data_IF_549666629371
#
_entry.id   IF_549666629371
#
_cell.length_a   1.000
_cell.length_b   1.000
_cell.length_c   1.000
_cell.angle_alpha   90.00
_cell.angle_beta   90.00
_cell.angle_gamma   90.00
#
_symmetry.space_group_name_H-M   'P 1'
#
loop_
_entity.id
_entity.type
_entity.pdbx_description
1 polymer ?
2 non-polymer ?
3 non-polymer ?
4 water ?
#
# COMPACT_ATOMS: atom_id res chain seq x y z
N UNK A 3 12.42 10.95 3.62
CA UNK A 3 11.53 10.96 4.79
C UNK A 3 10.53 9.77 4.76
N UNK A 4 10.20 9.14 5.92
CA UNK A 4 9.24 8.00 5.91
C UNK A 4 7.85 8.45 5.49
N UNK A 5 7.25 7.79 4.47
CA UNK A 5 5.93 8.18 4.01
C UNK A 5 4.97 7.00 3.83
N UNK A 6 5.41 5.73 4.10
CA UNK A 6 4.52 4.56 3.89
C UNK A 6 3.97 3.96 5.17
N UNK A 7 2.64 3.89 5.26
CA UNK A 7 1.92 3.32 6.40
C UNK A 7 1.11 2.10 5.97
N UNK A 8 1.08 1.08 6.86
CA UNK A 8 0.25 -0.09 6.66
C UNK A 8 -0.78 -0.16 7.77
N UNK A 9 -2.03 0.01 7.40
CA UNK A 9 -3.16 -0.13 8.30
C UNK A 9 -3.54 -1.60 8.34
N UNK A 10 -3.65 -2.18 9.53
CA UNK A 10 -4.07 -3.58 9.70
C UNK A 10 -5.38 -3.52 10.46
N UNK A 11 -6.49 -3.63 9.72
CA UNK A 11 -7.82 -3.45 10.29
C UNK A 11 -8.87 -4.09 9.40
N UNK A 12 -9.76 -4.90 9.99
CA UNK A 12 -10.82 -5.57 9.24
C UNK A 12 -12.08 -4.69 9.14
N UNK A 13 -12.16 -3.61 9.96
CA UNK A 13 -13.31 -2.71 9.95
C UNK A 13 -13.15 -1.69 8.81
N UNK A 14 -13.99 -1.80 7.75
CA UNK A 14 -13.91 -0.92 6.59
C UNK A 14 -14.21 0.51 6.91
N UNK A 15 -15.20 0.78 7.79
CA UNK A 15 -15.60 2.16 8.14
C UNK A 15 -14.42 2.89 8.79
N UNK A 16 -13.78 2.27 9.79
CA UNK A 16 -12.64 2.85 10.51
C UNK A 16 -11.40 2.95 9.57
N UNK A 17 -11.08 1.87 8.85
CA UNK A 17 -9.90 1.86 7.98
C UNK A 17 -9.99 2.95 6.89
N UNK A 18 -11.19 3.18 6.35
CA UNK A 18 -11.41 4.21 5.33
C UNK A 18 -11.19 5.60 5.91
N UNK A 19 -11.71 5.86 7.11
CA UNK A 19 -11.58 7.16 7.79
C UNK A 19 -10.11 7.43 8.16
N UNK A 20 -9.37 6.41 8.66
CA UNK A 20 -7.95 6.60 9.01
C UNK A 20 -7.15 6.91 7.76
N UNK A 21 -7.41 6.16 6.68
CA UNK A 21 -6.73 6.43 5.41
C UNK A 21 -7.05 7.84 4.89
N UNK A 22 -8.30 8.29 4.97
CA UNK A 22 -8.62 9.64 4.46
C UNK A 22 -7.78 10.70 5.17
N UNK A 23 -7.73 10.62 6.51
CA UNK A 23 -6.97 11.58 7.31
C UNK A 23 -5.46 11.47 6.96
N UNK A 24 -4.91 10.25 6.91
CA UNK A 24 -3.48 10.03 6.65
C UNK A 24 -3.08 10.40 5.21
N UNK A 25 -4.00 10.25 4.25
CA UNK A 25 -3.75 10.70 2.86
C UNK A 25 -3.65 12.22 2.85
N UNK A 26 -4.49 12.88 3.64
CA UNK A 26 -4.45 14.33 3.76
C UNK A 26 -3.12 14.81 4.32
N UNK A 27 -2.49 13.99 5.18
CA UNK A 27 -1.20 14.28 5.82
C UNK A 27 -0.03 13.94 4.88
N UNK A 28 -0.32 13.42 3.68
CA UNK A 28 0.71 13.15 2.68
C UNK A 28 1.27 11.75 2.62
N UNK A 29 0.75 10.83 3.45
CA UNK A 29 1.23 9.45 3.47
C UNK A 29 0.72 8.59 2.34
N UNK A 30 1.53 7.56 2.00
CA UNK A 30 1.17 6.45 1.13
C UNK A 30 0.55 5.43 2.08
N UNK A 31 -0.72 5.09 1.88
CA UNK A 31 -1.44 4.27 2.85
C UNK A 31 -1.86 2.94 2.25
N UNK A 32 -1.32 1.85 2.81
CA UNK A 32 -1.62 0.47 2.43
C UNK A 32 -2.56 -0.11 3.46
N UNK A 33 -3.31 -1.17 3.09
CA UNK A 33 -4.23 -1.78 4.02
C UNK A 33 -4.27 -3.28 3.89
N UNK A 34 -4.20 -3.96 5.04
CA UNK A 34 -4.38 -5.39 5.18
C UNK A 34 -5.58 -5.59 6.12
N UNK A 35 -6.38 -6.64 5.91
CA UNK A 35 -7.59 -6.91 6.68
C UNK A 35 -7.37 -7.85 7.86
N UNK A 36 -6.19 -8.48 7.97
CA UNK A 36 -5.87 -9.41 9.06
C UNK A 36 -4.37 -9.40 9.35
N UNK A 37 -4.00 -9.92 10.53
CA UNK A 37 -2.61 -10.04 10.94
C UNK A 37 -1.85 -11.02 10.04
N UNK A 38 -2.53 -12.09 9.60
CA UNK A 38 -1.95 -13.12 8.71
C UNK A 38 -1.60 -12.48 7.36
N UNK A 39 -2.50 -11.67 6.80
CA UNK A 39 -2.22 -11.01 5.53
C UNK A 39 -1.14 -9.93 5.74
N UNK A 40 -1.20 -9.18 6.87
CA UNK A 40 -0.20 -8.14 7.15
C UNK A 40 1.21 -8.73 7.18
N UNK A 41 1.41 -9.86 7.86
CA UNK A 41 2.71 -10.51 7.98
C UNK A 41 3.30 -10.86 6.61
N UNK A 42 2.48 -11.43 5.70
CA UNK A 42 2.90 -11.74 4.33
C UNK A 42 3.32 -10.47 3.55
N UNK A 43 2.53 -9.41 3.64
CA UNK A 43 2.77 -8.15 2.93
C UNK A 43 3.99 -7.37 3.44
N UNK A 44 4.19 -7.32 4.76
CA UNK A 44 5.28 -6.58 5.39
C UNK A 44 6.64 -7.05 4.88
N UNK A 45 6.85 -8.37 4.81
CA UNK A 45 8.18 -8.86 4.44
C UNK A 45 8.37 -8.89 2.92
N UNK A 46 7.31 -8.65 2.14
CA UNK A 46 7.46 -8.53 0.69
C UNK A 46 7.73 -7.04 0.34
N UNK A 47 7.11 -6.09 1.09
CA UNK A 47 7.29 -4.64 0.91
C UNK A 47 7.19 -3.94 2.25
N UNK A 48 8.35 -3.69 2.87
CA UNK A 48 8.45 -3.09 4.19
C UNK A 48 7.86 -1.70 4.25
N UNK A 49 6.82 -1.47 5.07
CA UNK A 49 6.32 -0.09 5.23
C UNK A 49 7.18 0.64 6.27
N UNK A 50 6.90 1.92 6.52
CA UNK A 50 7.67 2.69 7.50
C UNK A 50 7.06 2.61 8.90
N UNK A 51 5.78 2.26 8.99
CA UNK A 51 5.04 2.08 10.25
C UNK A 51 3.77 1.28 10.03
N UNK A 52 3.29 0.67 11.13
CA UNK A 52 2.09 -0.13 11.20
C UNK A 52 1.03 0.57 12.06
N UNK A 53 -0.23 0.51 11.66
CA UNK A 53 -1.35 1.06 12.44
C UNK A 53 -2.22 -0.15 12.56
N UNK A 54 -2.23 -0.76 13.76
CA UNK A 54 -2.87 -2.05 13.95
C UNK A 54 -4.02 -2.02 14.95
N UNK A 55 -5.17 -2.56 14.55
CA UNK A 55 -6.30 -2.72 15.48
C UNK A 55 -5.93 -3.88 16.44
N UNK A 56 -6.22 -3.76 17.75
CA UNK A 56 -6.01 -4.84 18.73
C UNK A 56 -6.89 -6.05 18.38
N UNK A 57 -8.07 -5.77 17.77
CA UNK A 57 -9.06 -6.78 17.34
C UNK A 57 -8.87 -7.12 15.88
N UNK A 58 -8.60 -8.39 15.57
CA UNK A 58 -8.41 -8.82 14.16
C UNK A 58 -9.10 -10.18 13.96
N UNK A 59 -9.43 -10.59 12.71
CA UNK A 59 -10.20 -11.85 12.52
C UNK A 59 -9.47 -13.14 12.90
N UNK A 60 -8.15 -13.18 12.76
CA UNK A 60 -7.37 -14.36 13.13
C UNK A 60 -6.60 -14.06 14.39
N UNK A 61 -5.26 -13.99 14.28
CA UNK A 61 -4.42 -13.61 15.42
C UNK A 61 -4.80 -12.16 15.80
N UNK A 62 -4.77 -11.84 17.10
CA UNK A 62 -5.14 -10.48 17.50
C UNK A 62 -3.97 -9.51 17.22
N UNK A 63 -4.19 -8.21 17.39
CA UNK A 63 -3.20 -7.16 17.19
C UNK A 63 -1.97 -7.30 18.07
N UNK A 64 -2.15 -7.75 19.33
CA UNK A 64 -1.02 -7.96 20.25
C UNK A 64 -0.08 -9.04 19.73
N UNK A 65 -0.66 -10.15 19.19
CA UNK A 65 0.10 -11.26 18.60
C UNK A 65 0.83 -10.77 17.35
N UNK A 66 0.14 -9.97 16.52
CA UNK A 66 0.75 -9.38 15.32
C UNK A 66 1.96 -8.54 15.72
N UNK A 67 1.78 -7.65 16.71
CA UNK A 67 2.85 -6.78 17.22
C UNK A 67 4.05 -7.61 17.73
N UNK A 68 3.77 -8.63 18.55
CA UNK A 68 4.81 -9.52 19.09
C UNK A 68 5.58 -10.21 17.97
N UNK A 69 4.87 -10.71 16.92
CA UNK A 69 5.54 -11.41 15.81
C UNK A 69 6.42 -10.46 14.97
N UNK A 70 5.95 -9.23 14.73
CA UNK A 70 6.71 -8.23 13.97
C UNK A 70 8.00 -7.90 14.73
N UNK A 71 7.90 -7.75 16.07
CA UNK A 71 9.02 -7.45 16.96
C UNK A 71 10.07 -8.57 16.97
N UNK A 72 9.68 -9.82 16.68
CA UNK A 72 10.59 -10.98 16.68
C UNK A 72 11.43 -11.08 15.37
N UNK A 73 10.95 -10.47 14.24
CA UNK A 73 11.67 -10.47 12.97
C UNK A 73 12.80 -9.44 12.98
N UNK A 74 14.08 -9.82 12.65
CA UNK A 74 15.18 -8.82 12.68
C UNK A 74 14.96 -7.58 11.80
N UNK A 75 14.33 -7.73 10.62
CA UNK A 75 14.07 -6.60 9.72
C UNK A 75 12.99 -5.62 10.24
N UNK A 76 12.19 -6.01 11.25
CA UNK A 76 11.12 -5.15 11.79
C UNK A 76 11.17 -5.05 13.32
N UNK A 77 12.32 -5.39 13.93
CA UNK A 77 12.53 -5.32 15.38
C UNK A 77 12.18 -3.94 15.93
N UNK A 78 12.49 -2.86 15.18
CA UNK A 78 12.18 -1.52 15.68
C UNK A 78 11.16 -0.80 14.78
N UNK A 79 10.41 -1.55 13.94
CA UNK A 79 9.38 -0.97 13.08
C UNK A 79 8.34 -0.23 13.93
N UNK A 80 8.11 1.10 13.73
CA UNK A 80 7.12 1.81 14.56
C UNK A 80 5.71 1.23 14.39
N UNK A 81 5.02 1.05 15.52
CA UNK A 81 3.68 0.46 15.54
C UNK A 81 2.79 1.29 16.40
N UNK A 82 1.64 1.67 15.85
CA UNK A 82 0.59 2.38 16.55
C UNK A 82 -0.58 1.41 16.72
N UNK A 83 -1.00 1.17 17.98
CA UNK A 83 -2.12 0.28 18.24
C UNK A 83 -3.43 1.06 18.30
N UNK A 84 -4.50 0.51 17.71
CA UNK A 84 -5.82 1.14 17.75
C UNK A 84 -6.62 0.45 18.84
N UNK A 85 -7.04 1.21 19.85
CA UNK A 85 -7.75 0.63 21.00
C UNK A 85 -9.20 1.16 21.14
N UNK A 86 -10.02 0.45 21.92
CA UNK A 86 -11.42 0.86 22.12
C UNK A 86 -11.48 2.07 23.05
N UNK A 87 -12.56 2.83 22.94
CA UNK A 87 -12.77 4.00 23.78
C UNK A 87 -12.85 3.57 25.23
N UNK A 88 -12.10 4.26 26.08
CA UNK A 88 -12.04 4.00 27.52
C UNK A 88 -11.41 2.67 27.94
N UNK A 89 -10.70 1.98 27.02
CA UNK A 89 -10.10 0.69 27.35
C UNK A 89 -8.65 0.86 27.83
N UNK A 90 -8.46 0.90 29.15
CA UNK A 90 -7.12 1.08 29.74
C UNK A 90 -6.28 -0.21 29.62
N UNK A 91 -6.90 -1.38 29.84
CA UNK A 91 -6.18 -2.66 29.75
C UNK A 91 -5.54 -2.84 28.38
N UNK A 92 -6.23 -2.38 27.29
CA UNK A 92 -5.70 -2.47 25.92
C UNK A 92 -4.43 -1.61 25.74
N UNK A 93 -4.38 -0.40 26.37
CA UNK A 93 -3.17 0.45 26.31
C UNK A 93 -2.00 -0.31 26.92
N UNK A 94 -2.21 -0.85 28.12
CA UNK A 94 -1.19 -1.61 28.87
C UNK A 94 -0.71 -2.81 28.04
N UNK A 95 -1.65 -3.62 27.50
CA UNK A 95 -1.30 -4.79 26.71
C UNK A 95 -0.57 -4.38 25.41
N UNK A 96 -0.94 -3.23 24.83
CA UNK A 96 -0.30 -2.72 23.61
C UNK A 96 1.18 -2.44 23.86
N UNK A 97 1.49 -1.74 24.97
CA UNK A 97 2.90 -1.47 25.31
C UNK A 97 3.63 -2.76 25.69
N UNK A 98 2.95 -3.71 26.36
CA UNK A 98 3.58 -5.00 26.72
C UNK A 98 3.95 -5.78 25.45
N UNK A 99 3.13 -5.68 24.40
CA UNK A 99 3.36 -6.35 23.12
C UNK A 99 4.53 -5.71 22.32
N UNK A 100 4.93 -4.49 22.68
CA UNK A 100 6.02 -3.79 22.01
C UNK A 100 5.62 -2.62 21.13
N UNK A 101 4.34 -2.20 21.19
CA UNK A 101 3.87 -1.06 20.40
C UNK A 101 4.55 0.24 20.86
N UNK A 102 4.70 1.20 19.95
CA UNK A 102 5.33 2.49 20.27
C UNK A 102 4.35 3.44 20.94
N UNK A 103 3.09 3.39 20.53
CA UNK A 103 2.01 4.21 21.07
C UNK A 103 0.67 3.59 20.71
N UNK A 104 -0.40 4.20 21.17
CA UNK A 104 -1.75 3.75 20.83
C UNK A 104 -2.59 4.96 20.50
N UNK A 105 -3.78 4.74 19.98
CA UNK A 105 -4.79 5.77 19.76
C UNK A 105 -6.14 5.14 19.99
N UNK A 106 -6.94 5.72 20.88
CA UNK A 106 -8.25 5.20 21.20
C UNK A 106 -9.34 5.73 20.28
N UNK A 107 -10.34 4.88 19.98
CA UNK A 107 -11.52 5.25 19.21
C UNK A 107 -12.24 6.38 19.96
N UNK A 108 -12.79 7.45 19.31
CA UNK A 108 -13.06 7.62 17.88
C UNK A 108 -11.92 8.17 17.00
N UNK A 109 -10.67 8.13 17.47
CA UNK A 109 -9.47 8.48 16.69
C UNK A 109 -9.47 9.94 16.19
N UNK A 110 -9.36 10.89 17.13
CA UNK A 110 -9.31 12.33 16.83
C UNK A 110 -8.25 12.58 15.70
N UNK A 111 -8.65 13.17 14.55
CA UNK A 111 -7.73 13.26 13.40
C UNK A 111 -6.41 13.97 13.67
N UNK A 112 -6.41 15.10 14.39
CA UNK A 112 -5.11 15.75 14.67
C UNK A 112 -4.25 14.88 15.60
N UNK A 113 -4.88 14.13 16.53
CA UNK A 113 -4.14 13.24 17.43
C UNK A 113 -3.50 12.09 16.66
N UNK A 114 -4.25 11.52 15.68
CA UNK A 114 -3.73 10.47 14.81
C UNK A 114 -2.47 10.93 14.07
N UNK A 115 -2.54 12.12 13.44
CA UNK A 115 -1.42 12.68 12.66
C UNK A 115 -0.20 12.93 13.59
N UNK A 116 -0.45 13.48 14.78
CA UNK A 116 0.56 13.78 15.78
C UNK A 116 1.29 12.51 16.24
N UNK A 117 0.53 11.47 16.62
CA UNK A 117 1.11 10.24 17.17
C UNK A 117 1.86 9.45 16.11
N UNK A 118 1.36 9.43 14.86
CA UNK A 118 2.05 8.77 13.75
C UNK A 118 3.38 9.49 13.47
N UNK A 119 3.34 10.83 13.37
CA UNK A 119 4.54 11.64 13.19
C UNK A 119 5.59 11.32 14.28
N UNK A 120 5.16 11.28 15.55
CA UNK A 120 6.07 11.11 16.68
C UNK A 120 6.69 9.71 16.72
N UNK A 121 5.96 8.64 16.37
CA UNK A 121 6.54 7.29 16.39
C UNK A 121 7.49 7.12 15.19
N UNK A 122 7.30 7.90 14.11
CA UNK A 122 8.17 7.83 12.93
C UNK A 122 9.45 8.63 13.13
N UNK A 123 9.38 9.71 13.93
CA UNK A 123 10.51 10.61 14.20
C UNK A 123 11.54 9.97 15.12
N UNK A 124 11.07 9.32 16.22
CA UNK A 124 11.90 8.67 17.24
C UNK A 124 12.71 7.52 16.66
N UNK B 3 18.65 11.03 -16.26
CA UNK B 3 17.77 10.29 -17.17
C UNK B 3 16.36 10.20 -16.60
N UNK B 4 15.30 10.42 -17.43
CA UNK B 4 13.92 10.32 -16.90
C UNK B 4 13.55 8.89 -16.54
N UNK B 5 12.58 8.73 -15.63
CA UNK B 5 12.09 7.42 -15.25
C UNK B 5 11.16 6.88 -16.33
N UNK B 6 11.12 5.56 -16.46
CA UNK B 6 10.27 4.87 -17.43
C UNK B 6 9.15 4.16 -16.69
N UNK B 7 7.95 4.25 -17.23
CA UNK B 7 6.77 3.61 -16.66
C UNK B 7 6.11 2.72 -17.68
N UNK B 8 5.63 1.55 -17.24
CA UNK B 8 4.85 0.69 -18.12
C UNK B 8 3.40 0.69 -17.61
N UNK B 9 2.48 1.20 -18.45
CA UNK B 9 1.03 1.22 -18.18
C UNK B 9 0.41 -0.04 -18.80
N UNK B 10 -0.13 -0.91 -17.96
CA UNK B 10 -0.77 -2.18 -18.41
C UNK B 10 -2.26 -1.98 -18.23
N UNK B 11 -2.94 -1.74 -19.36
CA UNK B 11 -4.36 -1.38 -19.35
C UNK B 11 -4.92 -1.59 -20.74
N UNK B 12 -6.04 -2.31 -20.85
CA UNK B 12 -6.68 -2.57 -22.15
C UNK B 12 -7.71 -1.49 -22.51
N UNK B 13 -8.01 -0.56 -21.57
CA UNK B 13 -8.95 0.53 -21.82
C UNK B 13 -8.16 1.68 -22.44
N UNK B 14 -8.20 1.78 -23.78
CA UNK B 14 -7.39 2.75 -24.54
C UNK B 14 -7.61 4.21 -24.11
N UNK B 15 -8.86 4.58 -23.87
CA UNK B 15 -9.23 5.95 -23.49
C UNK B 15 -8.63 6.35 -22.14
N UNK B 16 -8.79 5.49 -21.13
CA UNK B 16 -8.29 5.74 -19.79
C UNK B 16 -6.75 5.77 -19.81
N UNK B 17 -6.11 4.75 -20.41
CA UNK B 17 -4.64 4.67 -20.43
C UNK B 17 -4.03 5.84 -21.24
N UNK B 18 -4.72 6.34 -22.28
CA UNK B 18 -4.24 7.49 -23.07
C UNK B 18 -4.19 8.72 -22.15
N UNK B 19 -5.24 8.91 -21.33
CA UNK B 19 -5.33 10.03 -20.38
C UNK B 19 -4.18 9.93 -19.36
N UNK B 20 -3.94 8.73 -18.80
CA UNK B 20 -2.85 8.53 -17.85
C UNK B 20 -1.51 8.86 -18.50
N UNK B 21 -1.31 8.37 -19.74
CA UNK B 21 -0.08 8.60 -20.47
C UNK B 21 0.15 10.09 -20.73
N UNK B 22 -0.92 10.84 -21.10
CA UNK B 22 -0.77 12.29 -21.36
C UNK B 22 -0.27 12.99 -20.09
N UNK B 23 -0.88 12.68 -18.93
CA UNK B 23 -0.49 13.31 -17.66
C UNK B 23 0.99 12.97 -17.33
N UNK B 24 1.35 11.69 -17.45
CA UNK B 24 2.70 11.23 -17.08
C UNK B 24 3.77 11.70 -18.04
N UNK B 25 3.47 11.82 -19.36
CA UNK B 25 4.42 12.39 -20.33
C UNK B 25 4.65 13.86 -20.00
N UNK B 26 3.58 14.54 -19.57
CA UNK B 26 3.65 15.93 -19.16
C UNK B 26 4.60 16.11 -17.99
N UNK B 27 4.64 15.09 -17.09
CA UNK B 27 5.51 15.04 -15.91
C UNK B 27 6.95 14.58 -16.26
N UNK B 28 7.25 14.36 -17.54
CA UNK B 28 8.59 13.99 -18.00
C UNK B 28 8.92 12.51 -18.10
N UNK B 29 7.97 11.62 -17.75
CA UNK B 29 8.23 10.19 -17.82
C UNK B 29 8.22 9.65 -19.21
N UNK B 30 9.03 8.58 -19.43
CA UNK B 30 9.00 7.81 -20.68
C UNK B 30 7.90 6.77 -20.45
N UNK B 31 6.83 6.78 -21.21
CA UNK B 31 5.74 5.86 -20.95
C UNK B 31 5.63 4.79 -22.01
N UNK B 32 5.57 3.53 -21.55
CA UNK B 32 5.40 2.35 -22.39
C UNK B 32 3.98 1.84 -22.15
N UNK B 33 3.38 1.16 -23.13
CA UNK B 33 2.01 0.69 -22.96
C UNK B 33 1.83 -0.75 -23.39
N UNK B 34 1.13 -1.55 -22.58
CA UNK B 34 0.77 -2.93 -22.90
C UNK B 34 -0.72 -3.09 -22.61
N UNK B 35 -1.41 -3.96 -23.37
CA UNK B 35 -2.87 -4.10 -23.23
C UNK B 35 -3.26 -5.38 -22.45
N UNK B 36 -2.29 -6.21 -22.06
CA UNK B 36 -2.58 -7.46 -21.35
C UNK B 36 -1.45 -7.80 -20.42
N UNK B 37 -1.75 -8.62 -19.40
CA UNK B 37 -0.74 -9.08 -18.48
C UNK B 37 0.28 -9.98 -19.17
N UNK B 38 -0.17 -10.77 -20.17
CA UNK B 38 0.70 -11.68 -20.93
C UNK B 38 1.76 -10.87 -21.71
N UNK B 39 1.32 -9.79 -22.37
CA UNK B 39 2.25 -8.92 -23.11
C UNK B 39 3.16 -8.15 -22.17
N UNK B 40 2.63 -7.69 -21.02
CA UNK B 40 3.41 -6.96 -20.03
C UNK B 40 4.58 -7.81 -19.54
N UNK B 41 4.32 -9.08 -19.20
CA UNK B 41 5.37 -9.98 -18.71
C UNK B 41 6.47 -10.18 -19.76
N UNK B 42 6.12 -10.28 -21.05
CA UNK B 42 7.12 -10.39 -22.12
C UNK B 42 7.97 -9.12 -22.20
N UNK B 43 7.31 -7.96 -22.14
CA UNK B 43 7.96 -6.66 -22.27
C UNK B 43 8.84 -6.31 -21.06
N UNK B 44 8.37 -6.63 -19.84
CA UNK B 44 9.10 -6.30 -18.61
C UNK B 44 10.48 -6.96 -18.58
N UNK B 45 10.57 -8.24 -18.95
CA UNK B 45 11.85 -8.93 -18.81
C UNK B 45 12.79 -8.68 -19.99
N UNK B 46 12.30 -8.14 -21.10
CA UNK B 46 13.19 -7.73 -22.20
C UNK B 46 13.82 -6.35 -21.87
N UNK B 47 13.06 -5.45 -21.19
CA UNK B 47 13.50 -4.11 -20.77
C UNK B 47 12.75 -3.71 -19.51
N UNK B 48 13.44 -3.78 -18.36
CA UNK B 48 12.83 -3.48 -17.07
C UNK B 48 12.41 -2.02 -16.95
N UNK B 49 11.11 -1.74 -16.67
CA UNK B 49 10.72 -0.33 -16.48
C UNK B 49 11.07 0.06 -15.03
N UNK B 50 10.92 1.32 -14.66
CA UNK B 50 11.18 1.75 -13.28
C UNK B 50 9.97 1.54 -12.39
N UNK B 51 8.78 1.45 -13.00
CA UNK B 51 7.53 1.18 -12.27
C UNK B 51 6.45 0.67 -13.20
N UNK B 52 5.46 -0.04 -12.62
CA UNK B 52 4.32 -0.59 -13.32
C UNK B 52 3.05 0.09 -12.82
N UNK B 53 2.15 0.45 -13.74
CA UNK B 53 0.81 1.02 -13.47
C UNK B 53 -0.10 -0.01 -14.13
N UNK B 54 -0.87 -0.75 -13.31
CA UNK B 54 -1.65 -1.87 -13.80
C UNK B 54 -3.13 -1.77 -13.44
N UNK B 55 -4.00 -2.00 -14.41
CA UNK B 55 -5.43 -2.04 -14.17
C UNK B 55 -5.69 -3.39 -13.50
N UNK B 56 -6.57 -3.42 -12.50
CA UNK B 56 -6.94 -4.70 -11.85
C UNK B 56 -7.60 -5.62 -12.91
N UNK B 57 -8.30 -5.03 -13.89
CA UNK B 57 -8.96 -5.78 -14.99
C UNK B 57 -8.09 -5.79 -16.20
N UNK B 58 -7.81 -7.00 -16.71
CA UNK B 58 -7.01 -7.23 -17.93
C UNK B 58 -7.64 -8.39 -18.69
N UNK B 59 -7.51 -8.45 -20.04
CA UNK B 59 -8.28 -9.46 -20.82
C UNK B 59 -7.93 -10.94 -20.57
N UNK B 60 -6.68 -11.24 -20.20
CA UNK B 60 -6.26 -12.61 -19.87
C UNK B 60 -6.10 -12.71 -18.37
N UNK B 61 -4.89 -12.99 -17.86
CA UNK B 61 -4.64 -12.94 -16.42
C UNK B 61 -4.99 -11.52 -15.96
N UNK B 62 -5.55 -11.37 -14.77
CA UNK B 62 -5.94 -10.03 -14.33
C UNK B 62 -4.74 -9.29 -13.67
N UNK B 63 -4.97 -8.05 -13.26
CA UNK B 63 -3.93 -7.24 -12.65
C UNK B 63 -3.38 -7.82 -11.35
N UNK B 64 -4.24 -8.50 -10.56
CA UNK B 64 -3.80 -9.17 -9.31
C UNK B 64 -2.80 -10.28 -9.62
N UNK B 65 -3.10 -11.11 -10.62
CA UNK B 65 -2.21 -12.21 -11.03
C UNK B 65 -0.91 -11.61 -11.59
N UNK B 66 -1.01 -10.58 -12.41
CA UNK B 66 0.19 -9.95 -12.99
C UNK B 66 1.10 -9.43 -11.89
N UNK B 67 0.52 -8.70 -10.91
CA UNK B 67 1.26 -8.14 -9.78
C UNK B 67 1.97 -9.26 -8.98
N UNK B 68 1.25 -10.35 -8.70
CA UNK B 68 1.77 -11.51 -7.98
C UNK B 68 2.96 -12.14 -8.73
N UNK B 69 2.84 -12.30 -10.07
CA UNK B 69 3.89 -12.88 -10.90
C UNK B 69 5.12 -12.00 -10.97
N UNK B 70 4.92 -10.68 -11.07
CA UNK B 70 6.04 -9.73 -11.10
C UNK B 70 6.80 -9.84 -9.75
N UNK B 71 6.07 -9.94 -8.63
CA UNK B 71 6.64 -10.09 -7.28
C UNK B 71 7.42 -11.41 -7.08
N UNK B 72 7.10 -12.46 -7.86
CA UNK B 72 7.78 -13.76 -7.76
C UNK B 72 9.10 -13.78 -8.50
N UNK B 73 9.29 -12.90 -9.53
CA UNK B 73 10.53 -12.83 -10.30
C UNK B 73 11.62 -12.13 -9.49
N UNK B 74 12.81 -12.78 -9.27
CA UNK B 74 13.89 -12.10 -8.50
C UNK B 74 14.26 -10.69 -9.01
N UNK B 75 14.27 -10.47 -10.34
CA UNK B 75 14.62 -9.16 -10.92
C UNK B 75 13.59 -8.06 -10.67
N UNK B 76 12.33 -8.42 -10.36
CA UNK B 76 11.27 -7.43 -10.16
C UNK B 76 10.60 -7.55 -8.80
N UNK B 77 11.24 -8.27 -7.87
CA UNK B 77 10.77 -8.52 -6.50
C UNK B 77 10.27 -7.24 -5.82
N UNK B 78 11.00 -6.10 -5.97
CA UNK B 78 10.60 -4.84 -5.34
C UNK B 78 10.31 -3.74 -6.37
N UNK B 79 9.99 -4.15 -7.60
CA UNK B 79 9.61 -3.18 -8.63
C UNK B 79 8.37 -2.41 -8.15
N UNK B 80 8.38 -1.06 -8.13
CA UNK B 80 7.17 -0.32 -7.71
C UNK B 80 5.98 -0.62 -8.59
N UNK B 81 4.82 -0.92 -7.98
CA UNK B 81 3.59 -1.22 -8.71
C UNK B 81 2.46 -0.38 -8.16
N UNK B 82 1.73 0.28 -9.05
CA UNK B 82 0.54 1.08 -8.74
C UNK B 82 -0.65 0.40 -9.40
N UNK B 83 -1.65 -0.02 -8.60
CA UNK B 83 -2.86 -0.68 -9.14
C UNK B 83 -3.92 0.35 -9.45
N UNK B 84 -4.66 0.18 -10.56
CA UNK B 84 -5.77 1.09 -10.91
C UNK B 84 -7.06 0.43 -10.52
N UNK B 85 -7.87 1.07 -9.67
CA UNK B 85 -9.11 0.41 -9.23
C UNK B 85 -10.33 1.23 -9.59
N UNK B 86 -11.53 0.63 -9.46
CA UNK B 86 -12.80 1.34 -9.66
C UNK B 86 -13.01 2.31 -8.49
N UNK B 87 -13.86 3.31 -8.68
CA UNK B 87 -14.19 4.28 -7.63
C UNK B 87 -14.82 3.58 -6.42
N UNK B 88 -14.32 3.91 -5.22
CA UNK B 88 -14.81 3.40 -3.94
C UNK B 88 -14.74 1.90 -3.75
N UNK B 89 -13.90 1.21 -4.54
CA UNK B 89 -13.78 -0.24 -4.50
C UNK B 89 -12.77 -0.68 -3.43
N UNK B 90 -13.28 -0.95 -2.22
CA UNK B 90 -12.44 -1.38 -1.08
C UNK B 90 -11.88 -2.77 -1.32
N UNK B 91 -12.69 -3.72 -1.83
CA UNK B 91 -12.21 -5.08 -2.05
C UNK B 91 -11.04 -5.08 -3.05
N UNK B 92 -11.08 -4.21 -4.08
CA UNK B 92 -9.99 -4.13 -5.05
C UNK B 92 -8.69 -3.61 -4.40
N UNK B 93 -8.77 -2.56 -3.55
CA UNK B 93 -7.53 -2.07 -2.97
C UNK B 93 -6.96 -3.11 -1.98
N UNK B 94 -7.80 -3.86 -1.21
CA UNK B 94 -7.35 -4.97 -0.34
C UNK B 94 -6.64 -6.04 -1.19
N UNK B 95 -7.30 -6.51 -2.26
CA UNK B 95 -6.76 -7.55 -3.16
C UNK B 95 -5.46 -7.06 -3.82
N UNK B 96 -5.36 -5.76 -4.13
CA UNK B 96 -4.15 -5.20 -4.71
C UNK B 96 -2.98 -5.29 -3.75
N UNK B 97 -3.21 -4.98 -2.46
CA UNK B 97 -2.14 -5.07 -1.46
C UNK B 97 -1.79 -6.52 -1.17
N UNK B 98 -2.79 -7.44 -1.21
CA UNK B 98 -2.50 -8.88 -1.04
C UNK B 98 -1.62 -9.39 -2.19
N UNK B 99 -1.78 -8.83 -3.40
CA UNK B 99 -0.98 -9.25 -4.56
C UNK B 99 0.46 -8.69 -4.50
N UNK B 100 0.70 -7.67 -3.66
CA UNK B 100 2.02 -7.07 -3.47
C UNK B 100 2.17 -5.67 -4.02
N UNK B 101 1.07 -4.97 -4.32
CA UNK B 101 1.19 -3.60 -4.86
C UNK B 101 1.74 -2.61 -3.82
N UNK B 102 2.42 -1.55 -4.28
CA UNK B 102 2.94 -0.49 -3.41
C UNK B 102 1.83 0.50 -3.07
N UNK B 103 0.95 0.76 -4.03
CA UNK B 103 -0.18 1.68 -3.88
C UNK B 103 -1.22 1.42 -4.95
N UNK B 104 -2.32 2.17 -4.89
CA UNK B 104 -3.39 2.12 -5.87
C UNK B 104 -3.82 3.56 -6.17
N UNK B 105 -4.62 3.70 -7.20
CA UNK B 105 -5.31 4.94 -7.52
C UNK B 105 -6.68 4.57 -8.01
N UNK B 106 -7.74 5.16 -7.42
CA UNK B 106 -9.11 4.84 -7.87
C UNK B 106 -9.60 5.80 -8.96
N UNK B 107 -10.48 5.28 -9.82
CA UNK B 107 -11.17 6.07 -10.84
C UNK B 107 -11.98 7.18 -10.15
N UNK B 108 -12.06 8.43 -10.67
CA UNK B 108 -11.65 8.92 -12.00
C UNK B 108 -10.17 9.27 -12.24
N UNK B 109 -9.26 8.92 -11.32
CA UNK B 109 -7.80 9.11 -11.44
C UNK B 109 -7.39 10.57 -11.52
N UNK B 110 -7.45 11.28 -10.40
CA UNK B 110 -7.05 12.69 -10.30
C UNK B 110 -5.59 12.85 -10.77
N UNK B 111 -5.29 13.76 -11.73
CA UNK B 111 -3.90 13.85 -12.23
C UNK B 111 -2.86 14.32 -11.22
N UNK B 112 -3.15 15.31 -10.35
CA UNK B 112 -2.13 15.70 -9.37
C UNK B 112 -1.89 14.47 -8.42
N UNK B 113 -2.96 13.73 -8.03
CA UNK B 113 -2.84 12.49 -7.21
C UNK B 113 -1.95 11.46 -7.87
N UNK B 114 -2.21 11.22 -9.17
CA UNK B 114 -1.47 10.22 -9.94
C UNK B 114 0.01 10.53 -9.88
N UNK B 115 0.41 11.77 -10.18
CA UNK B 115 1.82 12.20 -10.19
C UNK B 115 2.40 12.06 -8.77
N UNK B 116 1.65 12.48 -7.74
CA UNK B 116 2.06 12.38 -6.34
C UNK B 116 2.34 10.93 -5.95
N UNK B 117 1.40 10.01 -6.28
CA UNK B 117 1.56 8.59 -5.91
C UNK B 117 2.69 7.92 -6.69
N UNK B 118 2.84 8.24 -8.00
CA UNK B 118 3.91 7.67 -8.82
C UNK B 118 5.28 8.12 -8.28
N UNK B 119 5.43 9.42 -7.98
CA UNK B 119 6.64 9.95 -7.39
C UNK B 119 6.96 9.20 -6.05
N UNK B 120 5.95 9.02 -5.17
CA UNK B 120 6.13 8.38 -3.88
C UNK B 120 6.58 6.91 -3.99
N UNK B 121 6.00 6.13 -4.92
CA UNK B 121 6.38 4.71 -5.06
C UNK B 121 7.78 4.59 -5.70
N UNK B 122 8.22 5.58 -6.49
CA UNK B 122 9.55 5.55 -7.09
C UNK B 122 10.67 6.08 -6.16
N UNK B 123 10.32 6.92 -5.17
CA UNK B 123 11.27 7.58 -4.25
C UNK B 123 12.18 6.59 -3.49
N UNK B 124 11.62 5.48 -2.94
CA UNK B 124 12.36 4.47 -2.19
C UNK B 124 13.41 3.77 -3.04
X LIG C 1 4.47 12.98 5.28
X LIG C 1 3.89 13.46 4.03
X LIG C 1 5.32 11.83 5.01
X LIG C 1 5.28 14.04 5.90
X LIG C 1 3.42 12.62 6.17
X LIG D 1 7.28 2.59 -1.20
X LIG D 1 6.11 2.34 -2.04
X LIG D 1 8.41 1.83 -1.69
X LIG D 1 7.61 4.03 -1.25
X LIG D 1 7.02 2.22 0.20
X LIG E 1 -12.51 -6.45 4.81
X LIG E 1 -13.26 -5.58 3.96
X LIG E 1 -13.12 -7.85 4.73
X LIG E 1 -12.22 -8.81 5.30
X LIG F 1 -10.10 -1.49 30.94
X LIG F 1 -10.38 -0.11 31.14
X LIG F 1 -11.18 -2.13 30.07
X LIG F 1 -10.65 -3.30 29.41
X LIG G 1 -5.99 -7.53 27.66
X LIG G 1 -6.74 -6.33 27.48
X LIG G 1 -5.42 -7.96 26.32
X LIG G 1 -4.38 -8.95 26.45
X LIG H 1 -10.15 -1.39 18.95
X LIG H 1 -10.70 -2.64 18.54
X LIG H 1 -10.78 -0.26 18.13
X LIG H 1 -12.19 -0.43 18.24
X LIG I 1 -10.33 -0.52 -12.59
X LIG I 1 -10.75 -1.62 -13.41
X LIG I 1 -10.61 0.81 -13.30
X LIG I 1 -12.01 0.90 -13.57
X LIG J 1 9.78 12.48 -13.80
X LIG J 1 10.53 13.09 -12.75
X LIG J 1 10.69 12.00 -14.92
X LIG J 1 11.64 11.06 -14.39
#
# INVERSE_FOLDING_TARGET
GXKPHTLLIVDDDDTVAEMLELVLRGAGYEVRRAASGEEALQQIYKNLPDALICDVLLPGIDGYTLCKRVRQHPLTKTLPILMLTAQGDISAKIAGFEAGANDYLAKPFEPQELVYRVKNILARTTIETPTTPVQR
GXKPHTLLIVDDDDTVAEMLELVLRGAGYEVRRAASGEEALQQIYKNLPDALICDVLLPGIDGYTLCKRVRQHPLTKTLPILMLTAQGDISAKIAGFEAGANDYLAKPFEPQELVYRVKNILARTTIETPTTPVQR
SO4 S O1 O2 O3 O4
SO4 S O1 O2 O3 O4
EDO C1 O1 C2 O2
EDO C1 O1 C2 O2
EDO C1 O1 C2 O2
EDO C1 O1 C2 O2
EDO C1 O1 C2 O2
EDO C1 O1 C2 O2
#
